data_IF_848417810046
#
_entry.id   IF_848417810046
#
_cell.length_a   1.000
_cell.length_b   1.000
_cell.length_c   1.000
_cell.angle_alpha   90.00
_cell.angle_beta   90.00
_cell.angle_gamma   90.00
#
_symmetry.space_group_name_H-M   'P 1'
#
loop_
_entity.id
_entity.type
_entity.pdbx_description
1 polymer ?
#
# COMPACT_ATOMS: atom_id res chain seq x y z
N UNK A 1 2.27 -59.78 -35.19
CA UNK A 1 2.08 -59.88 -34.03
C UNK A 1 2.52 -58.12 -33.50
N UNK A 2 1.18 -57.35 -32.37
CA UNK A 2 0.60 -56.06 -32.13
C UNK A 2 1.85 -55.48 -31.69
N UNK A 3 1.65 -53.94 -32.18
CA UNK A 3 2.54 -53.46 -31.87
C UNK A 3 1.22 -52.39 -30.31
N UNK A 4 2.38 -52.05 -28.99
CA UNK A 4 1.74 -51.94 -27.74
C UNK A 4 1.29 -50.46 -28.49
N UNK A 5 0.27 -49.74 -27.46
CA UNK A 5 -0.15 -48.43 -27.59
C UNK A 5 0.24 -47.45 -26.08
N UNK A 6 1.57 -47.44 -26.04
CA UNK A 6 1.56 -46.30 -24.46
C UNK A 6 1.02 -45.18 -24.76
N UNK A 7 0.04 -45.13 -23.82
CA UNK A 7 -0.57 -43.79 -23.79
C UNK A 7 0.01 -43.09 -22.48
N UNK A 8 1.02 -41.95 -23.06
CA UNK A 8 1.23 -41.27 -21.77
C UNK A 8 0.09 -40.07 -21.27
N UNK A 9 -0.12 -40.47 -20.14
CA UNK A 9 -1.35 -39.10 -20.04
C UNK A 9 -0.38 -37.77 -19.85
N UNK A 10 -0.64 -37.28 -20.27
CA UNK A 10 -0.82 -35.76 -19.96
C UNK A 10 -1.18 -35.70 -18.32
N UNK A 11 -0.36 -35.41 -17.11
CA UNK A 11 -0.32 -35.24 -16.28
C UNK A 11 -0.37 -33.63 -16.00
N UNK A 12 -1.66 -33.14 -16.02
CA UNK A 12 -2.04 -31.77 -15.63
C UNK A 12 -1.44 -31.02 -14.50
N UNK A 13 -0.29 -30.85 -14.17
CA UNK A 13 0.31 -30.33 -13.03
C UNK A 13 0.05 -28.76 -12.91
N UNK A 14 -1.02 -28.73 -12.21
CA UNK A 14 -1.88 -27.48 -11.46
C UNK A 14 -1.07 -26.84 -10.52
N UNK A 15 0.48 -26.36 -10.54
CA UNK A 15 1.17 -25.88 -9.81
C UNK A 15 0.46 -24.32 -9.31
N UNK A 16 0.01 -24.80 -7.96
CA UNK A 16 -0.09 -23.29 -7.33
C UNK A 16 0.82 -22.67 -7.82
N UNK A 17 0.46 -21.33 -8.78
CA UNK A 17 0.75 -20.59 -8.94
C UNK A 17 1.12 -19.15 -7.71
N UNK A 18 2.22 -19.38 -7.53
CA UNK A 18 2.94 -18.53 -6.12
C UNK A 18 2.96 -16.88 -7.15
N UNK A 19 1.60 -16.36 -7.24
CA UNK A 19 2.16 -15.08 -8.14
C UNK A 19 3.07 -14.33 -7.28
N UNK A 20 4.10 -13.95 -7.72
CA UNK A 20 5.29 -13.36 -7.77
C UNK A 20 4.63 -11.83 -6.99
N UNK A 21 5.57 -11.63 -5.87
CA UNK A 21 5.38 -10.01 -5.15
C UNK A 21 4.92 -9.00 -6.08
N UNK A 22 6.11 -8.83 -7.03
CA UNK A 22 5.79 -7.41 -7.57
C UNK A 22 4.50 -7.87 -8.93
N UNK A 23 4.46 -9.01 -9.10
CA UNK A 23 2.93 -9.34 -9.83
C UNK A 23 1.62 -9.02 -9.50
N UNK A 24 1.72 -8.93 -8.07
CA UNK A 24 0.50 -9.44 -6.79
C UNK A 24 0.19 -7.65 -6.83
N UNK A 25 1.44 -6.65 -7.04
CA UNK A 25 0.97 -5.29 -6.92
C UNK A 25 0.79 -4.48 -8.05
N UNK A 26 1.07 -5.10 -9.38
CA UNK A 26 1.33 -4.73 -10.60
C UNK A 26 -0.10 -5.52 -11.85
N UNK A 27 -0.85 -6.02 -10.69
CA UNK A 27 -2.28 -6.44 -11.29
C UNK A 27 -3.15 -5.49 -11.84
N UNK A 28 -3.44 -5.58 -12.83
CA UNK A 28 -4.85 -3.79 -13.41
C UNK A 28 -5.78 -4.45 -12.74
N UNK A 29 -6.83 -3.49 -12.68
CA UNK A 29 -8.32 -3.52 -12.59
C UNK A 29 -9.20 -2.52 -13.77
N UNK A 30 -10.14 -2.87 -14.23
CA UNK A 30 -11.00 -1.91 -14.81
C UNK A 30 -10.92 -0.49 -14.19
N UNK A 31 -11.76 0.65 -14.76
CA UNK A 31 -12.38 1.40 -14.03
C UNK A 31 -13.78 0.86 -13.19
N UNK A 32 -14.34 0.45 -14.26
CA UNK A 32 -15.65 -0.13 -13.30
C UNK A 32 -15.60 -0.71 -11.65
N UNK A 33 -13.96 -1.60 -12.06
CA UNK A 33 -13.86 -2.12 -10.54
C UNK A 33 -13.28 -1.64 -9.26
N UNK A 34 -12.19 -0.34 -10.14
CA UNK A 34 -11.76 0.58 -9.29
C UNK A 34 -12.57 1.48 -8.44
N UNK A 35 -13.80 1.89 -9.24
CA UNK A 35 -14.74 3.13 -8.53
C UNK A 35 -15.92 2.45 -7.70
N UNK A 36 -15.85 1.06 -8.21
CA UNK A 36 -16.76 -0.17 -7.12
C UNK A 36 -16.36 -0.14 -5.57
N UNK A 37 -14.64 -0.08 -5.86
CA UNK A 37 -14.02 -0.22 -4.56
C UNK A 37 -14.17 1.10 -4.09
N UNK A 38 -13.66 2.04 -4.19
CA UNK A 38 -13.93 3.19 -3.98
C UNK A 38 -15.49 3.83 -3.43
N UNK A 39 -16.75 2.86 -3.65
CA UNK A 39 -17.85 2.91 -3.81
C UNK A 39 -17.89 2.07 -2.12
N UNK A 40 -17.42 1.44 -2.07
CA UNK A 40 -16.85 0.79 -0.90
C UNK A 40 -16.37 0.87 0.28
N UNK A 41 -15.51 1.49 0.01
CA UNK A 41 -14.48 2.20 0.53
C UNK A 41 -15.42 3.50 0.91
N UNK A 42 -16.04 4.48 0.68
CA UNK A 42 -17.29 5.20 1.66
C UNK A 42 -17.89 5.20 1.83
N UNK A 43 -18.63 3.73 1.95
CA UNK A 43 -19.51 3.46 2.53
C UNK A 43 -19.08 2.51 3.95
N UNK A 44 -17.96 1.98 3.93
CA UNK A 44 -16.98 1.44 4.92
C UNK A 44 -17.06 2.84 5.66
N UNK A 45 -16.27 3.79 5.63
CA UNK A 45 -16.00 4.93 6.19
C UNK A 45 -17.37 5.39 6.99
N UNK A 46 -18.36 6.19 5.92
CA UNK A 46 -19.32 6.73 6.86
C UNK A 46 -20.30 5.75 7.59
N UNK A 47 -20.34 4.55 7.15
CA UNK A 47 -21.11 3.65 8.13
C UNK A 47 -20.74 3.02 9.29
N UNK A 48 -19.11 2.70 9.35
CA UNK A 48 -18.74 1.88 10.66
C UNK A 48 -17.60 2.63 11.37
N UNK A 49 -16.99 3.96 10.58
CA UNK A 49 -16.03 5.12 11.76
C UNK A 49 -16.90 6.15 11.83
N UNK A 50 -17.02 5.64 13.53
CA UNK A 50 -17.35 6.51 14.43
C UNK A 50 -16.92 7.85 15.10
N UNK A 51 -16.12 8.22 14.63
CA UNK A 51 -15.55 9.40 14.71
C UNK A 51 -15.15 9.98 13.30
N UNK A 52 -15.49 9.91 12.33
CA UNK A 52 -15.17 10.24 10.29
C UNK A 52 -14.74 11.40 10.30
N UNK A 53 -15.38 12.28 11.11
CA UNK A 53 -15.77 13.40 11.05
C UNK A 53 -15.68 15.16 12.32
N UNK A 54 -14.62 13.99 12.74
CA UNK A 54 -13.49 14.77 14.26
C UNK A 54 -12.86 15.65 13.75
N UNK A 55 -11.62 15.67 12.57
CA UNK A 55 -10.63 16.33 12.61
C UNK A 55 -10.69 16.72 10.54
N UNK A 56 -11.53 15.91 10.32
CA UNK A 56 -11.69 16.41 8.99
C UNK A 56 -13.55 16.39 8.38
N UNK A 57 -14.01 18.21 8.02
CA UNK A 57 -15.26 18.45 7.56
C UNK A 57 -16.20 17.25 6.76
N UNK A 58 -17.20 17.07 6.86
CA UNK A 58 -18.20 16.35 6.00
C UNK A 58 -17.29 16.81 4.51
N UNK A 59 -17.92 18.01 4.35
CA UNK A 59 -17.48 18.22 2.94
C UNK A 59 -16.19 18.26 2.72
N UNK A 60 -14.75 18.25 3.07
CA UNK A 60 -13.86 18.04 3.01
C UNK A 60 -13.86 16.35 2.70
N UNK A 61 -13.95 15.27 3.51
CA UNK A 61 -14.33 14.34 3.35
C UNK A 61 -14.84 13.43 2.15
N UNK A 62 -16.18 14.26 1.93
CA UNK A 62 -16.89 14.21 0.96
C UNK A 62 -16.64 14.12 -0.66
N UNK A 63 -15.58 15.39 -0.57
CA UNK A 63 -15.06 16.28 -1.40
C UNK A 63 -14.07 15.31 -2.18
N UNK A 64 -13.09 14.63 -1.33
CA UNK A 64 -11.82 14.05 -1.26
C UNK A 64 -11.93 12.35 -1.85
N UNK A 65 -13.29 11.75 -1.57
CA UNK A 65 -13.63 10.57 -1.32
C UNK A 65 -14.15 10.54 -3.48
N UNK A 66 -14.78 11.79 -3.69
CA UNK A 66 -15.17 11.88 -4.90
C UNK A 66 -14.28 12.32 -5.86
N UNK A 67 -13.67 12.80 -5.75
CA UNK A 67 -11.63 13.21 -6.45
C UNK A 67 -11.25 12.43 -6.69
N UNK A 68 -11.10 11.02 -5.34
CA UNK A 68 -10.57 9.70 -5.56
C UNK A 68 -11.21 8.78 -6.85
N UNK A 69 -12.60 8.76 -6.70
CA UNK A 69 -13.00 7.78 -7.79
C UNK A 69 -13.03 8.49 -9.45
N UNK A 70 -12.73 9.55 -9.14
CA UNK A 70 -12.91 10.58 -10.46
C UNK A 70 -11.80 10.47 -10.51
N UNK A 71 -10.64 10.08 -10.34
CA UNK A 71 -8.98 10.16 -10.17
C UNK A 71 -9.06 8.53 -11.59
N UNK A 72 -9.91 7.54 -11.13
CA UNK A 72 -10.21 6.52 -12.01
C UNK A 72 -11.01 6.66 -13.37
N UNK A 73 -10.03 7.59 -14.74
CA UNK A 73 -10.57 6.90 -15.71
C UNK A 73 -9.84 6.34 -16.84
N UNK A 74 -8.82 5.55 -16.25
CA UNK A 74 -8.42 4.55 -16.91
C UNK A 74 -8.40 3.27 -15.99
N UNK A 75 -7.57 1.94 -16.61
CA UNK A 75 -7.65 1.18 -15.78
C UNK A 75 -6.00 0.91 -14.95
N UNK A 76 -6.54 1.21 -13.83
CA UNK A 76 -5.04 0.94 -12.77
C UNK A 76 -4.61 -0.22 -11.99
N UNK A 77 -3.21 0.24 -11.41
CA UNK A 77 -2.78 -1.22 -10.62
C UNK A 77 -3.44 -1.25 -9.33
N UNK A 78 -3.25 -2.08 -8.66
CA UNK A 78 -3.20 -2.37 -7.26
C UNK A 78 -2.50 -1.81 -6.64
N UNK A 79 -1.02 -1.46 -6.72
CA UNK A 79 -0.50 -0.29 -6.72
C UNK A 79 -1.09 1.15 -6.55
N UNK A 80 -0.91 1.27 -7.60
CA UNK A 80 -1.67 2.87 -8.03
C UNK A 80 -3.07 3.01 -7.37
N UNK A 81 -3.89 1.96 -7.23
CA UNK A 81 -5.23 2.29 -6.02
C UNK A 81 -4.83 2.53 -4.67
N UNK A 82 -4.39 1.89 -4.12
CA UNK A 82 -4.13 1.70 -2.61
C UNK A 82 -2.65 3.51 -2.50
N UNK A 83 -2.00 3.43 -3.68
CA UNK A 83 -1.13 5.12 -3.41
C UNK A 83 -2.18 6.46 -3.58
N UNK A 84 -3.48 6.43 -4.05
CA UNK A 84 -4.45 7.41 -4.20
C UNK A 84 -5.48 6.69 -3.03
N UNK A 85 -5.82 6.16 -2.70
CA UNK A 85 -6.78 5.42 -1.46
C UNK A 85 -6.38 6.04 -0.04
N UNK A 86 -5.09 5.39 -0.10
CA UNK A 86 -4.62 5.71 1.55
C UNK A 86 -4.28 6.90 2.01
N UNK A 87 -4.32 7.78 1.19
CA UNK A 87 -4.32 9.82 1.64
C UNK A 87 -5.87 9.96 2.13
N UNK A 88 -6.57 9.50 1.39
CA UNK A 88 -8.28 9.77 1.41
C UNK A 88 -8.87 9.07 2.90
N UNK A 89 -8.38 8.29 3.13
CA UNK A 89 -8.38 7.41 4.81
C UNK A 89 -7.29 8.20 5.87
N UNK A 90 -6.71 8.60 5.71
CA UNK A 90 -5.67 9.45 6.53
C UNK A 90 -6.39 10.61 6.48
N UNK A 91 -7.17 11.32 6.19
CA UNK A 91 -8.26 12.38 5.93
C UNK A 91 -9.20 11.76 7.84
N UNK A 92 -9.06 11.10 7.91
CA UNK A 92 -9.76 10.51 9.47
C UNK A 92 -8.73 10.80 10.42
N UNK A 93 -7.80 10.68 10.30
CA UNK A 93 -7.16 11.33 11.28
C UNK A 93 -6.84 10.49 12.58
N UNK A 94 -7.05 8.85 12.75
CA UNK A 94 -7.53 8.16 13.67
C UNK A 94 -6.31 6.79 13.46
N UNK A 95 -5.60 6.38 14.81
CA UNK A 95 -4.75 5.72 14.45
C UNK A 95 -4.86 4.12 14.86
N UNK A 96 -6.39 4.07 14.77
CA UNK A 96 -6.97 1.84 14.41
C UNK A 96 -7.70 2.52 13.26
N UNK A 97 -8.01 3.24 12.25
CA UNK A 97 -8.06 3.44 10.82
C UNK A 97 -7.40 3.65 9.87
N UNK A 98 -6.46 2.71 9.43
CA UNK A 98 -5.69 3.00 8.08
C UNK A 98 -5.81 1.83 6.90
N UNK A 99 -5.54 1.92 5.71
CA UNK A 99 -5.91 1.42 4.24
C UNK A 99 -4.08 1.05 4.06
N UNK A 100 -5.05 -0.84 4.34
CA UNK A 100 -3.34 -1.87 3.60
C UNK A 100 -4.09 -2.52 2.66
N UNK A 101 -3.04 -3.14 2.17
CA UNK A 101 -3.07 -4.16 1.16
C UNK A 101 -4.01 -4.96 1.22
N UNK A 102 -4.37 -5.94 0.77
CA UNK A 102 -5.31 -6.91 0.83
C UNK A 102 -3.98 -8.28 1.52
N UNK A 103 -4.12 -9.21 2.57
CA UNK A 103 -3.11 -10.07 3.20
C UNK A 103 -2.78 -10.99 2.12
N UNK A 104 -3.44 -11.56 1.09
CA UNK A 104 -2.79 -12.35 0.48
C UNK A 104 -1.53 -11.43 -0.70
N UNK A 105 -1.45 -10.43 -0.83
CA UNK A 105 -0.67 -9.00 -1.34
C UNK A 105 0.57 -8.78 -0.71
N UNK A 106 0.24 -8.86 0.95
CA UNK A 106 1.12 -8.90 2.00
C UNK A 106 1.96 -9.82 1.96
N UNK A 107 1.74 -11.35 1.82
CA UNK A 107 1.83 -12.59 2.18
C UNK A 107 3.37 -13.00 0.55
N UNK A 108 2.70 -12.40 -0.53
CA UNK A 108 3.15 -12.42 -1.92
C UNK A 108 4.23 -11.75 -1.66
N UNK A 109 4.42 -10.49 -1.35
CA UNK A 109 5.64 -9.71 -0.98
C UNK A 109 6.68 -9.91 -0.35
N UNK A 110 6.52 -11.51 0.89
CA UNK A 110 6.64 -12.16 1.49
C UNK A 110 6.92 -11.22 2.73
N UNK A 111 7.77 -11.51 3.72
CA UNK A 111 8.63 -10.79 4.62
C UNK A 111 10.20 -10.36 3.92
N UNK A 112 10.71 -10.64 2.76
CA UNK A 112 11.76 -9.50 2.35
C UNK A 112 11.12 -8.28 2.00
N UNK A 113 10.13 -7.77 2.68
CA UNK A 113 10.34 -6.48 3.26
C UNK A 113 11.73 -5.98 3.50
N UNK A 114 12.69 -5.50 2.22
CA UNK A 114 13.20 -4.43 2.35
C UNK A 114 13.15 -3.03 3.06
N UNK A 115 13.33 -3.33 4.75
CA UNK A 115 12.53 -2.93 5.40
C UNK A 115 13.97 -1.58 5.94
N UNK A 116 13.54 -0.34 6.39
CA UNK A 116 15.18 0.57 5.97
C UNK A 116 15.69 0.47 7.21
N UNK A 117 16.92 0.57 6.55
CA UNK A 117 17.67 -0.32 7.62
C UNK A 117 18.17 -0.55 8.91
N UNK A 118 17.68 0.96 9.28
CA UNK A 118 18.04 2.20 10.56
C UNK A 118 16.80 2.33 11.01
N UNK A 119 16.68 2.16 12.46
CA UNK A 119 15.57 2.20 13.21
C UNK A 119 15.94 3.78 13.39
N UNK A 120 14.31 4.14 13.01
CA UNK A 120 14.04 5.75 13.10
C UNK A 120 13.26 6.40 14.18
N UNK A 121 13.30 7.91 14.75
CA UNK A 121 13.29 8.08 15.36
C UNK A 121 12.74 10.02 14.88
N UNK A 122 11.50 10.40 15.08
CA UNK A 122 11.61 11.47 14.67
C UNK A 122 11.23 12.67 15.69
N UNK A 123 12.17 13.53 15.94
CA UNK A 123 12.28 14.77 16.51
C UNK A 123 11.89 15.87 15.99
N UNK A 124 11.49 17.10 16.73
CA UNK A 124 11.11 18.34 15.84
C UNK A 124 10.94 18.26 14.34
N UNK A 125 10.54 17.06 13.56
CA UNK A 125 10.57 16.91 12.34
C UNK A 125 11.10 16.75 11.46
N UNK A 126 12.49 16.08 12.37
CA UNK A 126 14.14 15.60 11.50
C UNK A 126 13.93 14.15 12.21
N UNK A 127 14.44 13.00 11.06
CA UNK A 127 14.72 11.47 11.23
C UNK A 127 16.17 11.49 12.31
N UNK A 128 16.04 10.83 13.39
CA UNK A 128 17.84 10.42 14.19
C UNK A 128 17.27 8.82 13.77
N UNK A 129 19.09 8.34 14.23
CA UNK A 129 18.75 6.94 14.33
C UNK A 129 18.80 6.65 15.60
N UNK A 130 17.46 5.86 15.90
CA UNK A 130 16.80 5.33 17.37
C UNK A 130 17.95 4.04 18.36
N UNK A 131 19.31 3.73 17.62
CA UNK A 131 20.12 3.65 18.34
C UNK A 131 21.58 2.75 17.52
N UNK A 132 22.52 2.62 18.33
CA UNK A 132 24.16 2.31 17.50
C UNK A 132 23.63 1.40 16.63
N UNK A 133 24.48 1.57 15.34
CA UNK A 133 23.95 0.42 13.85
C UNK A 133 25.22 0.31 13.47
N UNK A 134 26.48 -0.72 13.57
CA UNK A 134 27.80 -0.33 13.05
C UNK A 134 28.78 0.81 13.41
N UNK A 135 28.89 1.71 12.38
CA UNK A 135 29.74 2.80 13.12
C UNK A 135 28.59 3.91 12.75
N UNK A 136 27.07 3.84 12.87
CA UNK A 136 26.71 4.86 13.32
C UNK A 136 26.07 5.15 14.72
N UNK A 137 26.51 6.47 15.28
CA UNK A 137 25.76 6.49 16.55
C UNK A 137 24.59 6.50 16.79
N UNK A 138 24.11 6.28 18.02
CA UNK A 138 22.69 6.69 18.61
C UNK A 138 22.41 8.34 18.46
N UNK A 139 21.49 8.46 17.84
CA UNK A 139 20.82 10.34 17.65
C UNK A 139 21.52 10.90 16.13
N UNK A 140 22.55 9.81 15.73
CA UNK A 140 22.69 10.34 14.00
C UNK A 140 21.31 10.88 13.50
N UNK A 141 22.08 12.53 12.45
CA UNK A 141 20.71 12.98 11.95
C UNK A 141 21.07 12.22 10.41
N UNK A 142 19.39 11.78 10.24
CA UNK A 142 19.67 11.65 8.41
C UNK A 142 19.14 12.51 7.91
N UNK A 143 20.20 13.34 6.91
CA UNK A 143 20.00 14.85 6.30
C UNK A 143 19.29 14.32 4.94
N UNK A 144 19.79 13.00 4.40
CA UNK A 144 19.22 12.74 2.99
C UNK A 144 19.62 10.92 2.93
N UNK A 145 18.49 11.00 1.82
CA UNK A 145 18.54 9.19 1.49
C UNK A 145 18.94 9.54 -0.40
N UNK A 146 20.28 8.64 -0.82
CA UNK A 146 20.39 8.91 -1.87
C UNK A 146 20.25 10.36 -2.82
N UNK A 147 21.10 10.96 -1.89
CA UNK A 147 21.09 12.42 -1.92
C UNK A 147 19.66 13.80 -2.10
N UNK A 148 18.42 12.55 -1.75
CA UNK A 148 16.75 13.42 -1.69
C UNK A 148 17.03 13.92 0.24
N UNK A 149 17.17 14.97 -0.04
CA UNK A 149 17.10 15.68 1.54
C UNK A 149 15.68 14.86 1.81
N UNK A 150 15.93 14.71 3.36
CA UNK A 150 15.01 14.03 4.33
C UNK A 150 13.53 14.39 4.42
N UNK A 151 13.35 16.02 4.49
CA UNK A 151 12.52 16.97 4.40
C UNK A 151 11.64 16.59 3.49
N UNK A 152 12.01 16.43 2.00
CA UNK A 152 11.23 16.28 0.48
C UNK A 152 10.66 14.58 1.20
N UNK A 153 11.64 13.76 1.43
CA UNK A 153 10.97 12.52 1.29
C UNK A 153 9.74 12.15 2.52
N UNK A 154 10.40 12.66 3.68
CA UNK A 154 9.02 13.07 4.60
C UNK A 154 7.65 13.40 4.01
N UNK A 155 7.75 14.64 3.31
CA UNK A 155 7.00 15.20 2.37
C UNK A 155 6.06 13.85 1.77
N UNK A 156 6.89 12.72 1.49
CA UNK A 156 5.72 12.21 0.01
C UNK A 156 5.26 10.85 0.89
N UNK A 157 5.98 10.60 2.18
CA UNK A 157 5.39 9.54 2.94
C UNK A 157 4.21 10.06 4.06
N UNK A 158 4.41 11.42 4.84
CA UNK A 158 3.37 11.43 5.70
C UNK A 158 1.89 11.55 5.14
N UNK A 159 1.47 11.56 3.87
CA UNK A 159 0.28 11.69 3.39
C UNK A 159 -0.44 9.94 4.12
N UNK A 160 0.51 8.60 4.11
CA UNK A 160 0.13 7.90 4.13
C UNK A 160 0.21 6.90 6.10
N UNK A 161 0.43 7.98 6.77
CA UNK A 161 0.96 7.81 8.15
C UNK A 161 -0.47 8.81 8.82
#
# INVERSE_FOLDING_TARGET
>A
MKPIHAWLGIGLFVAGLCIPAKAALEEQFTVAQLREDCRVLRAALEQLHAGLYLHTSREEMDKALDELSDSFNKPATRREFYLRAAPVVELAKCGHTYFDLPQRTLDALGNKREMFPLPLIFLGGRAHVDQTVGPIPLGAEIKSINRRPMTEILRQLMPYV
#
